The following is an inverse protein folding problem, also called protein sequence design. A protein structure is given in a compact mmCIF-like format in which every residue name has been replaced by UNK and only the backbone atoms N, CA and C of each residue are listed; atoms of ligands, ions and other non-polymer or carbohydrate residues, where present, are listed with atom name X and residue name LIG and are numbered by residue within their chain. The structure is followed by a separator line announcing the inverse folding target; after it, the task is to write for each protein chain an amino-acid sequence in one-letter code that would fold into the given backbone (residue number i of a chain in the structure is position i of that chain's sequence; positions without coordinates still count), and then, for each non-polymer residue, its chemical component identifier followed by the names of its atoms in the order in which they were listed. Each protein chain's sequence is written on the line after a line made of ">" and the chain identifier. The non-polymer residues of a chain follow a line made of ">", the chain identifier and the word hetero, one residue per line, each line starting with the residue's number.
data_IF_725762656850
#
_entry.id   IF_725762656850
#
_cell.length_a   1.000
_cell.length_b   1.000
_cell.length_c   1.000
_cell.angle_alpha   90.00
_cell.angle_beta   90.00
_cell.angle_gamma   90.00
#
_symmetry.space_group_name_H-M   'P 1'
#
loop_
_entity.id
_entity.type
_entity.pdbx_description
1 polymer ?
#
# COMPACT_ATOMS: atom_id res chain seq x y z
N UNK A 1 15.95 44.77 26.75
CA UNK A 1 14.87 45.03 26.03
C UNK A 1 14.25 43.81 25.24
N UNK A 2 15.74 43.64 24.21
CA UNK A 2 14.96 41.69 23.23
C UNK A 2 14.67 40.72 24.04
N UNK A 3 14.56 40.99 25.42
CA UNK A 3 14.19 39.63 25.77
C UNK A 3 12.95 39.19 26.32
N UNK A 4 12.00 40.49 26.51
CA UNK A 4 10.67 40.16 26.41
C UNK A 4 9.73 40.02 25.17
N UNK A 5 10.45 40.59 23.78
CA UNK A 5 10.06 40.72 22.46
C UNK A 5 9.65 38.79 22.14
N UNK A 6 10.38 38.01 22.41
CA UNK A 6 10.75 36.73 22.24
C UNK A 6 10.16 35.55 22.88
N UNK A 7 9.54 36.12 23.99
CA UNK A 7 8.38 35.58 25.24
C UNK A 7 6.67 35.86 24.50
N UNK A 8 6.79 36.67 23.98
CA UNK A 8 5.41 37.22 23.01
C UNK A 8 5.15 36.27 21.95
N UNK A 9 6.29 36.31 21.19
CA UNK A 9 6.41 35.52 20.13
C UNK A 9 5.95 33.94 20.11
N UNK A 10 6.71 33.26 21.03
CA UNK A 10 6.52 32.13 21.41
C UNK A 10 5.06 31.51 22.17
N UNK A 11 4.86 32.50 22.61
CA UNK A 11 3.47 32.72 23.26
C UNK A 11 1.91 32.88 22.53
N UNK A 12 2.55 33.48 21.52
CA UNK A 12 1.30 33.78 20.09
C UNK A 12 1.52 32.59 19.52
N UNK A 13 2.87 31.93 18.90
CA UNK A 13 2.89 30.87 18.09
C UNK A 13 2.21 29.58 19.09
N UNK A 14 2.04 29.18 20.44
CA UNK A 14 1.80 27.98 21.03
C UNK A 14 0.46 28.43 20.73
N UNK A 15 -0.27 29.58 21.12
CA UNK A 15 -1.54 29.98 20.90
C UNK A 15 -2.21 29.57 19.93
N UNK A 16 -1.76 30.18 19.07
CA UNK A 16 -2.19 30.18 17.38
C UNK A 16 -2.16 28.58 17.25
N UNK A 17 -0.81 27.65 17.67
CA UNK A 17 -0.86 26.10 17.41
C UNK A 17 -1.94 25.35 17.83
N UNK A 18 -2.51 26.38 19.41
CA UNK A 18 -3.71 25.48 20.24
C UNK A 18 -5.07 25.81 19.49
N UNK A 19 -5.09 26.84 19.02
CA UNK A 19 -6.37 27.48 18.10
C UNK A 19 -6.42 26.40 16.87
N UNK A 20 -5.76 26.19 16.37
CA UNK A 20 -5.88 25.63 15.04
C UNK A 20 -5.83 24.16 15.06
N UNK A 21 -5.33 23.42 16.37
CA UNK A 21 -5.77 22.14 16.99
C UNK A 21 -7.33 22.17 17.31
N UNK A 22 -7.54 22.93 18.06
CA UNK A 22 -8.99 23.02 18.49
C UNK A 22 -9.82 23.05 17.38
N UNK A 23 -9.60 23.91 16.38
CA UNK A 23 -10.46 24.06 15.42
C UNK A 23 -10.64 22.63 13.89
N UNK A 24 -9.41 22.14 14.11
CA UNK A 24 -9.37 20.78 13.21
C UNK A 24 -10.01 19.80 14.34
N UNK A 25 -9.95 19.31 15.18
CA UNK A 25 -10.25 18.64 15.69
C UNK A 25 -11.97 18.72 16.40
N UNK A 26 -12.71 19.77 16.49
CA UNK A 26 -14.08 20.08 16.19
C UNK A 26 -14.52 20.33 15.14
N UNK A 27 -13.95 20.07 13.60
CA UNK A 27 -14.44 20.19 12.13
C UNK A 27 -14.56 18.85 11.73
N UNK A 28 -13.96 17.72 12.46
CA UNK A 28 -14.06 16.19 12.04
C UNK A 28 -15.48 15.80 12.23
N UNK A 29 -16.00 15.93 13.70
CA UNK A 29 -16.92 15.42 14.15
C UNK A 29 -18.25 15.72 14.04
N UNK A 30 -18.25 17.00 13.01
CA UNK A 30 -19.68 17.63 12.63
C UNK A 30 -20.33 17.05 11.60
N UNK A 31 -19.37 16.00 10.71
CA UNK A 31 -19.65 15.60 9.35
C UNK A 31 -20.08 14.30 9.50
N UNK A 32 -21.20 13.80 10.55
CA UNK A 32 -22.33 13.15 10.36
C UNK A 32 -22.43 12.58 8.92
N UNK A 33 -22.60 11.23 8.94
CA UNK A 33 -23.43 10.37 9.10
C UNK A 33 -24.59 10.92 9.02
N UNK A 34 -25.32 11.01 7.72
CA UNK A 34 -26.63 11.35 7.59
C UNK A 34 -26.87 10.38 6.16
N UNK A 35 -27.29 8.89 6.25
CA UNK A 35 -28.19 8.24 5.27
C UNK A 35 -27.57 6.64 5.92
N UNK A 36 -28.24 6.17 7.00
CA UNK A 36 -29.02 4.55 6.79
C UNK A 36 -30.41 5.17 6.20
N UNK A 37 -30.81 3.78 5.83
CA UNK A 37 -32.60 3.80 6.06
C UNK A 37 -33.25 3.98 4.50
N UNK A 38 -33.28 2.43 3.94
CA UNK A 38 -34.35 2.25 3.65
C UNK A 38 -35.58 2.56 2.12
N UNK A 39 -35.50 1.43 1.26
CA UNK A 39 -37.07 0.71 0.82
C UNK A 39 -37.16 1.32 -0.36
N UNK A 40 -37.05 0.00 -1.61
CA UNK A 40 -37.97 0.19 -2.34
C UNK A 40 -39.64 0.45 -2.72
N UNK A 41 -40.44 0.46 -3.54
CA UNK A 41 -40.09 -0.04 -4.65
C UNK A 41 -41.09 0.47 -5.92
N UNK A 42 -40.89 0.93 -6.88
CA UNK A 42 -40.97 1.18 -8.27
C UNK A 42 -40.65 0.50 -9.43
N UNK A 43 -41.04 -0.55 -10.26
CA UNK A 43 -42.10 -1.00 -11.19
C UNK A 43 -42.81 -0.17 -11.87
N UNK A 44 -42.33 -0.93 -13.39
CA UNK A 44 -42.72 -0.44 -14.21
C UNK A 44 -42.72 0.90 -15.26
N UNK A 45 -41.99 1.33 -16.17
CA UNK A 45 -42.27 0.48 -17.59
C UNK A 45 -41.48 0.41 -19.04
N UNK A 46 -41.43 -0.70 -19.74
CA UNK A 46 -40.40 -1.48 -21.02
C UNK A 46 -40.45 0.08 -21.65
N UNK A 47 -39.44 -0.49 -22.52
CA UNK A 47 -39.70 -0.54 -24.47
C UNK A 47 -38.18 -1.55 -24.36
N UNK A 48 -38.40 -2.41 -25.14
CA UNK A 48 -38.36 -2.90 -26.40
C UNK A 48 -37.74 -2.44 -27.39
N UNK A 49 -36.71 -3.25 -27.84
CA UNK A 49 -36.49 -3.11 -29.12
C UNK A 49 -35.14 -4.27 -29.11
N UNK A 50 -35.65 -5.45 -29.97
CA UNK A 50 -34.77 -6.38 -30.39
C UNK A 50 -34.95 -6.55 -31.71
N UNK A 51 -34.07 -7.72 -32.24
CA UNK A 51 -33.08 -7.95 -32.18
C UNK A 51 -31.82 -8.05 -32.95
N UNK A 52 -30.66 -7.97 -32.91
CA UNK A 52 -29.35 -8.38 -34.07
C UNK A 52 -28.44 -9.32 -33.32
N UNK A 53 -29.23 -10.90 -33.58
CA UNK A 53 -28.42 -11.97 -33.43
C UNK A 53 -27.18 -12.01 -34.32
N UNK A 54 -25.91 -11.41 -33.77
CA UNK A 54 -24.72 -12.35 -34.79
C UNK A 54 -24.31 -13.14 -33.42
N UNK A 55 -24.40 -14.58 -33.53
CA UNK A 55 -23.89 -15.59 -33.24
C UNK A 55 -22.64 -15.04 -33.08
N UNK A 56 -22.05 -15.61 -31.31
CA UNK A 56 -21.59 -16.97 -31.17
C UNK A 56 -20.04 -17.20 -31.55
N UNK A 57 -18.81 -17.12 -30.81
CA UNK A 57 -18.02 -17.73 -30.71
C UNK A 57 -17.34 -17.04 -29.76
N UNK A 58 -16.93 -16.90 -28.54
CA UNK A 58 -15.58 -17.02 -27.41
C UNK A 58 -15.22 -18.63 -28.03
N UNK A 59 -13.85 -18.34 -27.81
CA UNK A 59 -12.90 -18.49 -26.71
C UNK A 59 -11.63 -17.81 -26.94
N UNK A 60 -11.96 -16.30 -26.34
CA UNK A 60 -10.88 -15.32 -26.13
C UNK A 60 -10.11 -16.41 -24.43
N UNK A 61 -8.85 -16.96 -25.26
CA UNK A 61 -8.16 -17.97 -24.41
C UNK A 61 -7.96 -17.15 -23.50
N UNK A 62 -8.12 -17.70 -22.27
CA UNK A 62 -7.50 -17.15 -20.84
C UNK A 62 -6.34 -17.77 -21.07
N UNK A 63 -5.01 -16.82 -20.60
CA UNK A 63 -3.87 -17.12 -20.23
C UNK A 63 -3.91 -18.05 -19.18
N UNK A 64 -4.29 -19.42 -18.89
CA UNK A 64 -3.66 -20.33 -18.85
C UNK A 64 -2.89 -19.66 -17.19
N UNK A 65 -3.80 -19.90 -16.46
CA UNK A 65 -3.58 -20.10 -14.64
C UNK A 65 -1.74 -20.77 -14.96
N UNK A 66 -0.70 -20.35 -15.20
CA UNK A 66 0.26 -20.92 -14.83
C UNK A 66 0.34 -21.83 -13.70
N UNK A 67 -0.08 -23.05 -13.18
CA UNK A 67 0.28 -23.38 -11.96
C UNK A 67 1.34 -22.95 -11.52
N UNK A 68 1.77 -21.69 -10.82
CA UNK A 68 2.88 -21.53 -9.71
C UNK A 68 2.66 -23.30 -8.72
N UNK A 69 3.48 -23.83 -9.23
CA UNK A 69 3.36 -24.80 -8.20
C UNK A 69 4.01 -24.28 -6.93
N UNK A 70 2.95 -24.89 -5.85
CA UNK A 70 3.24 -24.78 -4.62
C UNK A 70 4.44 -25.99 -4.77
N UNK A 71 5.42 -25.06 -4.88
CA UNK A 71 7.22 -25.28 -4.17
C UNK A 71 6.55 -25.41 -2.56
N UNK A 72 6.42 -27.06 -2.06
CA UNK A 72 6.55 -27.27 -0.95
C UNK A 72 7.58 -26.70 0.08
N UNK A 73 6.91 -26.44 0.69
CA UNK A 73 7.75 -25.82 2.06
C UNK A 73 9.18 -25.88 2.09
N UNK A 74 10.16 -25.18 1.25
CA UNK A 74 11.69 -24.98 1.95
C UNK A 74 11.36 -24.67 3.17
N UNK A 75 12.31 -25.60 4.58
CA UNK A 75 12.33 -25.58 5.72
C UNK A 75 12.91 -23.86 5.91
N UNK A 76 12.73 -23.84 7.31
CA UNK A 76 13.10 -22.18 7.87
C UNK A 76 14.11 -22.17 7.78
N UNK A 77 14.75 -21.88 6.65
CA UNK A 77 15.75 -21.19 6.36
C UNK A 77 15.92 -20.11 7.08
N UNK A 78 16.20 -20.27 8.53
CA UNK A 78 16.55 -18.62 9.25
C UNK A 78 17.78 -17.85 8.64
N UNK A 79 17.36 -17.13 7.46
CA UNK A 79 17.80 -16.15 6.67
C UNK A 79 18.05 -15.14 7.96
N UNK A 80 18.88 -14.61 8.70
CA UNK A 80 19.73 -13.21 8.91
C UNK A 80 19.56 -12.27 7.93
N UNK A 81 19.23 -11.11 8.29
CA UNK A 81 19.07 -10.24 7.00
C UNK A 81 20.27 -10.17 7.02
N UNK A 82 21.06 -9.18 6.15
CA UNK A 82 22.25 -8.86 5.70
C UNK A 82 22.26 -7.25 5.53
N UNK A 83 21.91 -6.70 6.96
CA UNK A 83 22.19 -5.06 6.92
C UNK A 83 23.56 -4.82 6.44
N UNK A 84 24.68 -4.86 6.43
CA UNK A 84 26.02 -4.69 5.51
C UNK A 84 26.12 -4.97 4.33
N UNK A 85 25.33 -5.81 3.70
CA UNK A 85 25.39 -5.44 2.37
C UNK A 85 24.19 -4.92 2.04
N UNK A 86 23.08 -4.53 2.25
CA UNK A 86 21.94 -3.78 2.17
C UNK A 86 22.59 -2.31 2.47
N UNK A 87 23.36 -1.65 3.15
CA UNK A 87 24.17 -0.65 3.59
C UNK A 87 25.09 -0.38 1.89
N UNK A 88 26.18 -1.54 1.61
CA UNK A 88 26.88 -1.52 0.38
C UNK A 88 26.16 -1.38 -0.07
N UNK A 89 25.23 -1.74 -0.71
CA UNK A 89 24.23 -1.93 -1.89
C UNK A 89 23.57 -0.49 -2.36
N UNK A 90 23.41 0.47 -0.73
CA UNK A 90 23.00 2.03 -0.88
C UNK A 90 21.75 2.31 0.08
N UNK A 91 21.27 0.94 0.50
CA UNK A 91 20.01 0.96 1.30
C UNK A 91 20.35 1.49 2.69
N UNK A 92 19.65 2.21 3.11
CA UNK A 92 19.31 2.54 4.82
C UNK A 92 18.18 1.89 5.23
N UNK A 93 18.43 0.83 5.87
CA UNK A 93 17.94 0.30 6.66
C UNK A 93 17.58 0.43 7.93
N UNK A 94 16.30 0.37 8.51
CA UNK A 94 15.85 1.13 9.74
C UNK A 94 16.15 -0.10 10.78
N UNK A 95 15.70 -1.46 10.24
CA UNK A 95 15.58 -2.77 10.87
C UNK A 95 15.69 -3.71 9.84
N UNK A 96 15.31 -5.13 10.21
CA UNK A 96 15.13 -5.97 9.63
C UNK A 96 13.75 -6.06 8.83
N UNK A 97 12.62 -5.28 9.33
CA UNK A 97 11.07 -5.82 8.95
C UNK A 97 10.98 -3.90 8.67
N UNK A 98 12.02 -3.08 7.62
CA UNK A 98 11.72 -2.13 6.90
C UNK A 98 11.37 -2.61 5.86
N UNK A 99 9.88 -2.45 5.18
CA UNK A 99 9.73 -2.75 3.73
C UNK A 99 10.33 -1.42 3.11
N UNK A 100 10.38 -0.55 3.20
CA UNK A 100 10.21 0.56 2.55
C UNK A 100 11.65 0.98 1.24
N UNK A 101 12.48 -0.96 1.39
CA UNK A 101 13.35 -0.28 0.40
C UNK A 101 12.84 -1.32 -0.47
N UNK A 102 11.32 -1.50 -0.90
CA UNK A 102 10.85 -1.51 -2.22
C UNK A 102 9.77 -0.52 -2.50
N UNK A 103 10.37 -0.62 -3.63
CA UNK A 103 10.04 1.06 -4.49
C UNK A 103 8.44 0.76 -4.79
N UNK A 104 7.96 2.11 -4.44
CA UNK A 104 6.24 1.87 -4.26
C UNK A 104 5.92 2.03 -2.76
N UNK A 105 6.36 1.62 -1.59
CA UNK A 105 6.15 0.94 -0.40
C UNK A 105 6.75 2.48 0.35
N UNK A 106 5.91 3.66 0.47
CA UNK A 106 6.70 4.40 1.73
C UNK A 106 6.32 4.22 2.81
N UNK A 107 6.56 5.55 4.00
CA UNK A 107 6.35 4.85 5.39
C UNK A 107 5.13 4.38 5.83
N UNK A 108 4.18 4.76 4.98
CA UNK A 108 2.50 4.85 5.41
C UNK A 108 2.34 3.60 4.85
N UNK A 109 2.49 3.03 3.78
CA UNK A 109 2.34 1.33 3.29
C UNK A 109 2.90 0.69 3.84
N UNK A 110 4.24 0.89 4.46
CA UNK A 110 4.92 -0.09 5.20
C UNK A 110 4.18 -0.35 7.07
N UNK A 111 4.03 1.20 7.39
CA UNK A 111 2.92 1.26 8.73
C UNK A 111 1.78 0.46 8.22
N UNK A 112 0.95 0.27 7.37
CA UNK A 112 -0.38 -0.67 7.15
C UNK A 112 0.14 -2.24 7.04
N UNK A 113 0.98 -2.60 6.37
CA UNK A 113 1.71 -3.34 6.30
C UNK A 113 1.98 -4.57 7.54
N UNK A 114 2.55 -3.72 8.52
CA UNK A 114 3.18 -4.05 9.45
C UNK A 114 1.94 -3.96 10.64
N UNK A 115 0.53 -3.51 10.06
CA UNK A 115 -0.71 -3.19 11.33
C UNK A 115 -1.46 -4.84 10.83
N UNK A 116 -1.18 -5.12 9.52
CA UNK A 116 -1.45 -6.40 9.05
C UNK A 116 -1.19 -7.95 9.24
N UNK A 117 0.41 -7.39 9.86
CA UNK A 117 1.34 -8.60 10.39
C UNK A 117 2.25 -8.92 9.34
N UNK A 118 2.22 -7.91 8.13
CA UNK A 118 3.32 -8.37 6.79
C UNK A 118 4.28 -7.24 7.76
N UNK A 119 5.50 -8.10 8.45
CA UNK A 119 6.35 -6.98 9.08
C UNK A 119 7.80 -7.60 7.90
N UNK A 120 7.62 -8.60 7.56
CA UNK A 120 9.01 -9.11 7.10
C UNK A 120 9.05 -9.19 5.30
N UNK A 121 10.16 -8.92 4.89
CA UNK A 121 10.25 -9.57 3.50
C UNK A 121 9.72 -10.09 2.61
N UNK A 122 10.28 -11.89 3.55
CA UNK A 122 9.65 -12.88 3.32
C UNK A 122 8.19 -12.97 3.42
N UNK A 123 7.72 -12.26 4.55
CA UNK A 123 6.05 -12.54 4.32
C UNK A 123 5.39 -11.86 3.24
N UNK A 124 6.22 -10.02 3.04
CA UNK A 124 5.78 -9.39 1.94
C UNK A 124 5.71 -10.17 0.35
N UNK A 125 6.76 -11.08 0.35
CA UNK A 125 7.28 -12.05 -0.95
C UNK A 125 6.37 -12.83 -0.95
N UNK A 126 5.37 -13.47 -0.07
CA UNK A 126 4.45 -14.47 -0.34
C UNK A 126 2.85 -13.87 -0.35
N UNK A 127 2.80 -13.08 -0.19
CA UNK A 127 1.64 -11.98 -0.53
C UNK A 127 1.43 -11.75 -1.63
N UNK A 128 0.02 -12.07 -2.37
CA UNK A 128 -0.49 -11.95 -4.23
C UNK A 128 -0.72 -10.64 -4.02
N UNK A 129 -0.42 -9.86 -5.43
CA UNK A 129 -0.91 -8.96 -6.13
C UNK A 129 -2.36 -8.60 -5.51
N UNK A 130 -3.46 -9.35 -5.37
CA UNK A 130 -4.56 -9.09 -5.13
C UNK A 130 -4.77 -8.55 -3.76
N UNK A 131 -4.31 -9.58 -2.62
CA UNK A 131 -4.26 -9.58 -1.27
C UNK A 131 -3.37 -8.21 -0.93
N UNK A 132 -2.19 -7.53 -1.73
CA UNK A 132 -1.75 -6.47 -1.37
C UNK A 132 -2.66 -5.33 -1.52
N UNK A 133 -3.30 -5.29 -3.01
CA UNK A 133 -3.81 -4.46 -3.72
C UNK A 133 -5.36 -4.11 -2.66
N UNK A 134 -5.82 -5.36 -1.98
CA UNK A 134 -6.95 -4.88 -1.07
C UNK A 134 -6.64 -3.92 0.27
N UNK A 135 -5.37 -4.61 0.92
CA UNK A 135 -4.88 -3.65 1.99
C UNK A 135 -4.89 -2.63 1.43
N UNK A 136 -4.15 -2.31 0.62
CA UNK A 136 -4.45 -0.71 0.23
C UNK A 136 -5.94 -0.25 -0.01
N UNK A 137 -6.76 -0.83 -0.04
CA UNK A 137 -8.34 -0.03 -0.61
C UNK A 137 -8.56 0.04 0.79
N UNK A 138 -8.98 -0.79 1.19
CA UNK A 138 -9.14 -0.92 2.72
C UNK A 138 -8.81 0.01 3.53
N UNK A 139 -7.49 0.35 2.95
CA UNK A 139 -6.50 1.97 4.35
C UNK A 139 -7.07 3.09 3.07
N UNK A 140 -8.18 2.92 2.12
CA UNK A 140 -8.57 4.00 2.41
C UNK A 140 -7.90 4.94 0.28
N UNK A 141 -8.54 5.60 -0.15
CA UNK A 141 -8.25 6.44 -1.52
C UNK A 141 -6.95 7.39 -1.27
N UNK A 142 -6.54 7.19 -0.48
CA UNK A 142 -5.42 7.94 -0.38
C UNK A 142 -4.25 6.71 -0.98
N UNK A 143 -4.05 5.71 -1.17
CA UNK A 143 -3.32 4.71 -1.36
C UNK A 143 -3.39 4.31 -2.71
N UNK A 144 -4.75 4.47 -3.47
CA UNK A 144 -5.27 3.89 -4.77
C UNK A 144 -3.77 4.90 -6.03
N UNK A 145 -2.84 5.54 -5.70
CA UNK A 145 -1.87 5.35 -6.82
C UNK A 145 -0.32 4.38 -6.30
N UNK A 146 -0.70 3.86 -5.58
CA UNK A 146 0.25 2.69 -4.93
C UNK A 146 -0.06 1.50 -6.18
N UNK A 147 1.25 0.89 -6.64
CA UNK A 147 0.80 -0.13 -7.45
C UNK A 147 1.97 -1.45 -6.50
N UNK A 148 1.05 -2.63 -6.39
CA UNK A 148 1.89 -3.84 -5.94
C UNK A 148 2.34 -4.58 -6.88
N UNK A 149 1.93 -4.48 -7.52
CA UNK A 149 2.68 -5.44 -9.15
C UNK A 149 4.05 -6.32 -8.74
N UNK A 150 4.77 -5.24 -8.84
CA UNK A 150 6.30 -5.72 -8.16
C UNK A 150 6.68 -5.99 -7.11
N UNK A 151 6.13 -5.45 -5.83
CA UNK A 151 6.30 -5.78 -4.64
C UNK A 151 7.16 -6.79 -3.97
N UNK A 152 6.15 -7.97 -4.22
CA UNK A 152 6.62 -9.47 -3.96
C UNK A 152 7.74 -9.80 -4.70
N UNK A 153 7.99 -9.47 -5.63
CA UNK A 153 8.86 -9.65 -6.45
C UNK A 153 11.24 -9.40 -5.77
N UNK A 154 10.30 -7.92 -5.26
CA UNK A 154 11.37 -7.04 -4.99
C UNK A 154 11.51 -7.10 -3.54
N UNK A 155 10.70 -8.30 -2.95
CA UNK A 155 10.76 -8.40 -1.05
C UNK A 155 11.01 -9.55 -1.24
N UNK A 156 11.33 -10.50 -2.16
CA UNK A 156 11.92 -11.74 -2.52
C UNK A 156 13.37 -11.29 -2.55
N UNK A 157 13.63 -10.64 -3.22
CA UNK A 157 15.09 -10.57 -3.24
C UNK A 157 15.86 -9.87 -2.44
N UNK A 158 14.70 -8.90 -1.57
CA UNK A 158 15.74 -8.57 -0.46
C UNK A 158 15.38 -9.24 0.63
N UNK A 159 14.52 -10.73 0.90
CA UNK A 159 14.65 -11.44 1.56
C UNK A 159 15.78 -12.93 1.61
N UNK A 160 16.41 -12.41 0.05
CA UNK A 160 17.61 -13.63 0.00
C UNK A 160 18.61 -13.23 -0.19
N UNK A 161 18.63 -11.71 0.89
CA UNK A 161 19.98 -10.83 0.48
C UNK A 161 20.41 -10.25 -0.89
N UNK A 162 19.55 -10.50 -2.10
CA UNK A 162 20.04 -10.23 -3.24
C UNK A 162 20.11 -8.98 -3.27
N UNK A 163 20.71 -7.98 -2.64
CA UNK A 163 20.57 -6.36 -2.65
C UNK A 163 20.99 -5.70 -3.82
N UNK A 164 21.83 -6.25 -4.72
CA UNK A 164 22.64 -5.81 -5.98
C UNK A 164 21.70 -6.09 -6.95
N UNK A 165 21.08 -7.30 -7.14
CA UNK A 165 19.69 -8.14 -7.94
C UNK A 165 18.30 -6.62 -7.77
N UNK A 166 18.17 -6.59 -6.63
CA UNK A 166 17.46 -5.70 -6.36
C UNK A 166 17.29 -4.36 -7.10
N UNK A 167 18.88 -3.88 -7.24
CA UNK A 167 19.07 -2.63 -7.37
C UNK A 167 19.00 -2.54 -8.63
N UNK A 168 19.64 -3.80 -9.51
CA UNK A 168 19.32 -3.66 -10.59
C UNK A 168 17.84 -3.86 -11.76
N UNK A 169 17.17 -4.28 -10.49
CA UNK A 169 15.51 -4.23 -10.53
C UNK A 169 15.42 -3.15 -10.61
N UNK A 170 15.20 -2.70 -9.73
CA UNK A 170 14.79 -1.08 -9.27
C UNK A 170 15.61 -0.23 -10.41
N UNK A 171 16.54 -0.45 -10.77
CA UNK A 171 17.23 0.57 -12.00
C UNK A 171 16.11 0.57 -13.06
N UNK A 172 15.36 -1.11 -13.52
CA UNK A 172 14.68 -0.65 -14.50
C UNK A 172 13.31 -0.44 -14.61
N UNK A 173 12.73 -0.23 -13.28
CA UNK A 173 11.37 0.01 -13.10
C UNK A 173 11.72 1.49 -13.29
N UNK A 174 9.94 2.23 -13.10
CA UNK A 174 9.83 3.32 -12.89
C UNK A 174 8.73 3.46 -11.78
N UNK A 175 9.27 4.21 -11.05
CA UNK A 175 8.16 3.86 -9.70
C UNK A 175 7.41 2.81 -9.46
N UNK A 176 8.35 1.26 -9.25
CA UNK A 176 7.70 0.34 -9.11
C UNK A 176 7.10 -0.51 -9.99
N UNK A 177 6.44 0.01 -11.44
CA UNK A 177 5.84 -0.16 -12.37
C UNK A 177 6.96 -0.16 -13.65
#
# INVERSE_FOLDING_TARGET
>A
MFSCCFWWFLLGALAGWLLNWLMCRCMCCRKSKCCDTTTAPQAATTQTSAPSSLLSSAPAAAPKAAPVAAAAPAAPKTFVLDTAAAKAAGYKLKGPNDLTVVEGIGPKINELFNNVGVVTFAQLAKQTVPQMQKVLDDAGARYKLANPKTWAQQAALAAENKWSELKALQDKLSGGV
#
